data_IF_109967988513
#
_entry.id   IF_109967988513
#
_cell.length_a   1.000
_cell.length_b   1.000
_cell.length_c   1.000
_cell.angle_alpha   90.00
_cell.angle_beta   90.00
_cell.angle_gamma   90.00
#
_symmetry.space_group_name_H-M   'P 1'
#
loop_
_entity.id
_entity.type
_entity.pdbx_description
1 polymer ?
#
# COMPACT_ATOMS: atom_id res chain seq x y z
N UNK A 1 -4.34 26.70 15.15
CA UNK A 1 -3.94 25.42 16.10
C UNK A 1 -3.59 24.24 15.14
N UNK A 2 -3.01 23.22 15.56
CA UNK A 2 -2.97 21.98 14.30
C UNK A 2 -4.04 21.45 14.76
N UNK A 3 -4.53 20.71 13.65
CA UNK A 3 -6.21 19.90 13.45
C UNK A 3 -5.94 18.35 14.33
N UNK A 4 -6.20 18.47 15.12
CA UNK A 4 -5.61 17.00 16.07
C UNK A 4 -6.32 15.89 15.40
N UNK A 5 -7.78 16.03 14.77
CA UNK A 5 -8.12 15.07 13.77
C UNK A 5 -7.61 14.88 12.71
N UNK A 6 -6.79 16.14 11.62
CA UNK A 6 -6.00 15.42 10.56
C UNK A 6 -4.38 14.56 11.64
N UNK A 7 -3.98 14.74 12.63
CA UNK A 7 -2.57 14.00 13.07
C UNK A 7 -3.25 12.42 13.62
N UNK A 8 -4.87 12.33 13.88
CA UNK A 8 -5.26 11.15 14.61
C UNK A 8 -5.42 9.91 12.77
N UNK A 9 -6.00 10.62 12.51
CA UNK A 9 -6.38 9.87 10.87
C UNK A 9 -5.22 9.60 10.44
N UNK A 10 -3.69 10.52 10.24
CA UNK A 10 -2.32 10.49 9.45
C UNK A 10 -1.94 9.23 10.26
N UNK A 11 -1.86 9.19 11.55
CA UNK A 11 -1.25 7.99 12.54
C UNK A 11 -2.05 6.99 12.38
N UNK A 12 -3.38 6.59 12.58
CA UNK A 12 -3.92 5.62 12.48
C UNK A 12 -3.88 5.08 11.10
N UNK A 13 -4.20 5.77 9.98
CA UNK A 13 -3.94 5.16 8.86
C UNK A 13 -2.59 4.67 8.36
N UNK A 14 -1.12 5.43 8.55
CA UNK A 14 0.06 5.25 8.11
C UNK A 14 0.50 3.88 8.68
N UNK A 15 -0.06 3.68 10.30
CA UNK A 15 -0.03 2.55 11.17
C UNK A 15 -0.90 1.22 10.31
N UNK A 16 -2.04 1.34 10.08
CA UNK A 16 -2.70 0.37 9.34
C UNK A 16 -1.56 -0.19 7.53
N UNK A 17 -1.33 1.21 7.41
CA UNK A 17 -0.60 1.03 6.14
C UNK A 17 0.60 0.33 6.18
N UNK A 18 1.42 0.59 7.45
CA UNK A 18 3.01 -0.24 7.51
C UNK A 18 2.58 -1.36 7.95
N UNK A 19 1.13 -1.83 8.62
CA UNK A 19 0.92 -3.62 9.02
C UNK A 19 0.64 -3.90 7.53
N UNK A 20 0.10 -3.17 6.43
CA UNK A 20 0.55 -3.88 5.02
C UNK A 20 1.47 -3.89 4.14
N UNK A 21 2.49 -4.17 4.71
CA UNK A 21 4.21 -4.20 4.48
C UNK A 21 3.96 -6.03 4.78
N UNK A 22 3.49 -6.26 5.71
CA UNK A 22 3.18 -7.95 5.94
C UNK A 22 3.16 -8.51 4.97
N UNK A 23 1.56 -8.07 4.40
CA UNK A 23 0.60 -8.47 2.83
C UNK A 23 1.89 -8.52 1.89
N UNK A 24 2.30 -7.01 1.84
CA UNK A 24 3.04 -6.61 0.55
C UNK A 24 4.52 -7.84 0.37
N UNK A 25 5.10 -8.59 1.46
CA UNK A 25 5.91 -9.51 1.23
C UNK A 25 5.55 -11.18 0.87
N UNK A 26 4.17 -10.89 1.70
CA UNK A 26 3.42 -11.89 0.22
C UNK A 26 3.26 -11.81 -0.75
N UNK A 27 2.50 -10.78 -0.86
CA UNK A 27 1.94 -10.81 -2.22
C UNK A 27 3.17 -10.78 -3.30
N UNK A 28 4.25 -10.10 -3.04
CA UNK A 28 5.69 -10.33 -3.73
C UNK A 28 6.15 -11.53 -4.00
N UNK A 29 6.39 -12.30 -3.20
CA UNK A 29 6.49 -14.11 -2.93
C UNK A 29 5.34 -14.29 -3.95
N UNK A 30 4.45 -14.43 -3.71
CA UNK A 30 3.58 -15.25 -4.81
C UNK A 30 3.26 -14.85 -6.11
N UNK A 31 3.62 -13.65 -6.76
CA UNK A 31 3.76 -13.00 -7.70
C UNK A 31 5.59 -13.77 -8.62
N UNK A 32 6.47 -14.00 -7.33
CA UNK A 32 7.24 -14.31 -8.35
C UNK A 32 7.28 -15.66 -8.50
N UNK A 33 6.52 -16.15 -7.13
CA UNK A 33 6.84 -18.47 -7.35
C UNK A 33 5.60 -18.61 -8.90
N UNK A 34 4.25 -17.32 -8.86
CA UNK A 34 3.53 -17.65 -10.11
C UNK A 34 3.92 -17.27 -11.42
N UNK A 35 4.20 -16.15 -11.22
CA UNK A 35 4.88 -16.01 -12.72
C UNK A 35 5.89 -17.04 -13.49
N UNK A 36 5.68 -16.97 -14.08
CA UNK A 36 6.85 -18.11 -15.37
C UNK A 36 7.75 -17.23 -15.62
N UNK A 37 9.00 -17.29 -15.84
CA UNK A 37 10.35 -17.29 -16.03
C UNK A 37 10.22 -16.41 -17.39
N UNK A 38 9.59 -16.75 -18.57
CA UNK A 38 9.26 -16.84 -19.49
C UNK A 38 8.22 -15.19 -20.02
N UNK A 39 7.65 -15.25 -19.07
CA UNK A 39 6.42 -13.58 -19.06
C UNK A 39 7.00 -12.44 -18.57
N UNK A 40 8.71 -12.32 -17.86
CA UNK A 40 9.10 -11.46 -17.50
C UNK A 40 9.15 -10.36 -18.79
N UNK A 41 9.55 -10.68 -20.14
CA UNK A 41 10.60 -9.85 -20.76
C UNK A 41 9.41 -9.46 -22.29
N UNK A 42 7.63 -9.63 -21.45
CA UNK A 42 6.70 -9.66 -23.06
C UNK A 42 5.22 -8.64 -22.62
N UNK A 43 5.35 -8.28 -21.10
CA UNK A 43 4.16 -7.11 -20.80
C UNK A 43 3.81 -7.38 -19.10
N UNK A 44 4.53 -8.49 -18.50
CA UNK A 44 4.18 -8.93 -17.11
C UNK A 44 4.90 -7.91 -16.34
N UNK A 45 6.28 -6.73 -16.48
CA UNK A 45 6.84 -6.14 -15.36
C UNK A 45 6.27 -5.08 -14.96
N UNK A 46 5.40 -4.25 -15.66
CA UNK A 46 4.57 -3.29 -14.87
C UNK A 46 3.88 -3.67 -13.77
N UNK A 47 2.91 -5.09 -14.00
CA UNK A 47 1.91 -4.90 -12.53
C UNK A 47 3.10 -5.49 -11.27
N UNK A 48 4.01 -6.58 -11.74
CA UNK A 48 5.07 -6.54 -10.88
C UNK A 48 5.73 -5.06 -10.18
N UNK A 49 6.33 -4.28 -10.96
CA UNK A 49 6.86 -3.30 -10.60
C UNK A 49 5.81 -2.65 -9.92
N UNK A 50 4.41 -1.98 -10.66
CA UNK A 50 3.62 -1.65 -9.40
C UNK A 50 3.33 -2.03 -8.15
N UNK A 51 3.53 -3.59 -8.22
CA UNK A 51 3.48 -4.56 -6.59
C UNK A 51 4.74 -3.59 -5.61
N UNK A 52 5.90 -4.06 -6.73
CA UNK A 52 6.66 -3.57 -5.51
C UNK A 52 7.08 -2.16 -5.18
N UNK A 53 6.63 -0.97 -5.75
CA UNK A 53 6.17 0.11 -5.65
C UNK A 53 6.38 0.61 -4.10
N UNK A 54 5.00 0.05 -3.57
CA UNK A 54 4.25 0.23 -2.43
C UNK A 54 5.19 0.43 -1.52
N UNK A 55 6.30 0.08 -0.87
CA UNK A 55 6.75 0.52 0.63
C UNK A 55 7.62 2.08 -0.27
N UNK A 56 8.14 2.23 -1.46
CA UNK A 56 8.61 3.47 -1.43
C UNK A 56 7.18 4.62 -1.75
N UNK A 57 6.40 4.05 -2.76
CA UNK A 57 5.00 5.15 -2.20
C UNK A 57 4.35 5.04 -0.68
N UNK A 58 4.21 4.43 0.05
CA UNK A 58 3.97 4.36 1.48
C UNK A 58 4.54 5.28 2.58
N UNK A 59 5.90 5.14 1.88
CA UNK A 59 7.05 6.16 2.41
C UNK A 59 7.18 7.45 1.77
N UNK A 60 6.75 7.80 0.84
CA UNK A 60 6.95 9.43 -0.23
C UNK A 60 5.73 10.28 0.52
N UNK A 61 4.11 8.83 0.42
CA UNK A 61 2.80 9.48 1.00
C UNK A 61 3.23 10.12 1.97
N UNK A 62 3.76 9.21 3.05
CA UNK A 62 3.70 9.49 4.69
C UNK A 62 4.35 10.96 4.89
N UNK A 63 5.50 10.97 4.39
CA UNK A 63 6.07 11.73 4.51
C UNK A 63 5.70 13.38 3.91
N UNK A 64 5.16 12.93 2.66
CA UNK A 64 4.49 14.40 1.70
C UNK A 64 3.15 14.81 2.76
N UNK A 65 2.54 14.29 3.27
CA UNK A 65 1.24 13.79 3.88
C UNK A 65 1.48 15.02 5.87
N UNK A 66 2.80 14.42 5.86
CA UNK A 66 3.02 15.10 7.49
C UNK A 66 3.67 16.46 7.39
N UNK A 67 4.68 16.49 5.62
CA UNK A 67 5.06 17.89 5.22
C UNK A 67 3.50 18.83 5.26
N UNK A 68 2.60 18.65 4.21
CA UNK A 68 1.66 19.48 4.51
C UNK A 68 0.71 19.27 5.56
N UNK A 69 0.26 18.83 6.14
CA UNK A 69 0.24 18.82 7.75
C UNK A 69 0.51 20.05 8.54
N UNK A 70 2.09 20.29 8.26
CA UNK A 70 2.55 20.96 9.61
C UNK A 70 2.96 22.07 8.55
N UNK A 71 1.94 22.30 7.19
CA UNK A 71 1.94 23.42 6.67
C UNK A 71 0.58 24.01 6.70
N UNK A 72 -0.34 23.57 7.27
CA UNK A 72 -1.79 23.48 7.68
C UNK A 72 -2.67 23.50 6.46
N UNK A 73 -1.96 22.56 5.32
CA UNK A 73 -2.66 22.64 4.11
C UNK A 73 -3.47 20.95 3.88
N UNK A 74 -4.51 20.69 4.95
CA UNK A 74 -5.49 19.38 5.68
C UNK A 74 -5.51 18.57 4.39
N UNK A 75 -6.43 19.53 3.14
CA UNK A 75 -6.76 18.79 2.16
C UNK A 75 -5.59 18.23 1.48
N UNK A 76 -4.75 18.39 0.56
CA UNK A 76 -3.40 18.31 0.12
C UNK A 76 -2.69 16.70 1.68
N UNK A 77 -2.82 16.86 2.24
CA UNK A 77 -2.37 16.37 3.58
C UNK A 77 -2.72 14.61 3.32
N UNK A 78 -4.47 14.94 3.62
CA UNK A 78 -5.53 13.36 3.51
C UNK A 78 -5.53 13.06 2.31
N UNK A 79 -4.87 13.62 1.02
CA UNK A 79 -5.06 13.48 -0.77
C UNK A 79 -3.64 12.39 -0.57
N UNK A 80 -2.53 13.11 -0.35
CA UNK A 80 -1.42 12.27 -0.49
C UNK A 80 -1.52 10.90 0.62
N UNK A 81 -2.10 11.27 1.87
CA UNK A 81 -2.33 9.84 2.64
C UNK A 81 -3.02 9.03 2.30
N UNK A 82 -4.23 8.90 1.06
CA UNK A 82 -5.15 8.29 0.84
C UNK A 82 -4.12 7.18 -0.58
N UNK A 83 -3.10 7.75 -1.15
CA UNK A 83 -2.10 7.29 -2.23
C UNK A 83 -2.22 5.81 -2.05
N UNK A 84 -1.35 5.02 -0.71
CA UNK A 84 -1.20 3.82 -0.28
C UNK A 84 -2.73 3.05 -0.45
N UNK A 85 -3.78 3.21 -0.52
CA UNK A 85 -4.98 2.64 -0.39
C UNK A 85 -5.18 2.19 -2.05
N UNK A 86 -4.99 2.78 -2.78
CA UNK A 86 -4.84 1.60 -3.87
C UNK A 86 -3.74 0.69 -4.32
N UNK A 87 -2.94 0.27 -2.81
CA UNK A 87 -2.41 -0.81 -3.34
C UNK A 87 -2.89 -1.96 -1.98
N UNK A 88 -3.24 -0.93 -0.33
CA UNK A 88 -3.87 -2.04 0.28
C UNK A 88 -5.11 -2.25 0.17
N UNK A 89 -6.30 -1.51 -0.66
CA UNK A 89 -7.55 -2.35 -1.37
C UNK A 89 -6.90 -3.77 -1.90
N UNK A 90 -6.35 -3.43 -2.91
CA UNK A 90 -6.24 -4.82 -3.99
C UNK A 90 -5.07 -5.94 -2.73
N UNK A 91 -4.32 -5.46 -2.00
CA UNK A 91 -3.96 -6.40 -1.06
C UNK A 91 -4.61 -7.37 -0.61
N UNK A 92 -5.58 -6.40 0.16
CA UNK A 92 -6.47 -6.84 1.50
C UNK A 92 -7.56 -7.64 0.57
N UNK A 93 -7.99 -7.53 -0.48
CA UNK A 93 -9.03 -8.54 -1.55
C UNK A 93 -8.29 -9.62 -1.49
N UNK A 94 -6.90 -9.97 -2.13
CA UNK A 94 -5.87 -10.34 -2.37
C UNK A 94 -5.71 -11.43 -1.28
N UNK A 95 -5.76 -11.07 0.21
CA UNK A 95 -5.65 -11.71 1.16
C UNK A 95 -6.43 -12.42 1.50
N UNK A 96 -8.10 -11.78 1.43
CA UNK A 96 -9.38 -12.40 1.82
C UNK A 96 -9.86 -13.65 1.09
N UNK A 97 -9.00 -13.52 -0.46
CA UNK A 97 -9.29 -14.49 -0.83
C UNK A 97 -8.59 -16.04 -0.81
N UNK A 98 -7.11 -15.69 -0.40
CA UNK A 98 -5.99 -16.42 -0.25
C UNK A 98 -7.11 -17.36 0.83
N UNK A 99 -7.11 -16.58 2.18
CA UNK A 99 -6.93 -17.16 3.42
C UNK A 99 -9.03 -18.11 3.12
N UNK A 100 -9.38 -17.57 2.12
CA UNK A 100 -10.59 -18.33 1.77
C UNK A 100 -10.10 -19.97 1.05
N UNK A 101 -9.24 -19.71 0.31
CA UNK A 101 -9.18 -21.07 -0.90
C UNK A 101 -7.92 -21.62 0.40
N UNK A 102 -7.05 -21.28 1.13
CA UNK A 102 -6.84 -22.21 2.14
C UNK A 102 -7.43 -23.24 3.40
N UNK A 103 -8.92 -22.48 3.51
CA UNK A 103 -9.84 -23.31 4.31
C UNK A 103 -10.66 -24.25 3.58
N UNK A 104 -10.56 -24.48 2.17
CA UNK A 104 -11.60 -25.10 1.38
C UNK A 104 -10.24 -26.76 1.29
N UNK A 105 -9.41 -26.26 1.31
CA UNK A 105 -8.37 -27.82 1.26
C UNK A 105 -8.13 -28.69 2.56
#
# INVERSE_FOLDING_TARGET
MKNKTACLVLSISQSVYAIFLLAWVISVFFTIVLLPEDEYDTGAPEVFYTILSYPLVLLASAMGSWYYYHKLKFKTSYALNAIPLLWVIPMAAFMILLWKFSLST
#
